data_IF_126458191799
#
_entry.id   IF_126458191799
#
_cell.length_a   1.000
_cell.length_b   1.000
_cell.length_c   1.000
_cell.angle_alpha   90.00
_cell.angle_beta   90.00
_cell.angle_gamma   90.00
#
_symmetry.space_group_name_H-M   'P 1'
#
loop_
_entity.id
_entity.type
_entity.pdbx_description
1 polymer ?
#
# COMPACT_ATOMS: atom_id res chain seq x y z
N UNK A 1 17.66 4.20 -15.02
CA UNK A 1 16.57 3.58 -13.75
C UNK A 1 16.55 4.23 -12.35
N UNK A 2 15.54 3.78 -11.64
CA UNK A 2 15.10 4.49 -10.35
C UNK A 2 14.66 3.54 -9.83
N UNK A 3 15.63 2.97 -8.28
CA UNK A 3 14.11 2.30 -7.40
C UNK A 3 14.42 2.79 -6.44
N UNK A 4 13.66 2.16 -5.82
CA UNK A 4 13.23 3.00 -4.50
C UNK A 4 12.46 1.77 -2.99
N UNK A 5 12.71 1.88 -2.39
CA UNK A 5 12.34 0.88 -1.39
C UNK A 5 11.28 1.41 -0.21
N UNK A 6 9.79 1.09 -0.75
CA UNK A 6 8.58 1.00 0.18
C UNK A 6 8.00 -0.04 1.18
N UNK A 7 7.20 0.87 2.08
CA UNK A 7 6.71 -0.41 2.61
C UNK A 7 5.24 -0.41 2.54
N UNK A 8 4.33 -1.71 2.43
CA UNK A 8 2.82 -2.27 2.63
C UNK A 8 2.33 -1.56 3.78
N UNK A 9 1.53 -1.24 4.50
CA UNK A 9 0.47 -1.17 5.63
C UNK A 9 0.97 -2.14 6.50
N UNK A 10 1.16 -3.46 5.89
CA UNK A 10 1.14 -4.88 6.47
C UNK A 10 3.23 -4.75 6.72
N UNK A 11 3.92 -4.05 6.76
CA UNK A 11 5.38 -3.87 7.20
C UNK A 11 5.69 -4.39 5.64
N UNK A 12 5.26 -5.38 4.86
CA UNK A 12 6.06 -6.09 3.53
C UNK A 12 6.80 -4.97 2.68
N UNK A 13 7.89 -5.02 2.49
CA UNK A 13 8.98 -4.15 1.52
C UNK A 13 8.62 -4.55 0.28
N UNK A 14 8.24 -3.03 -0.39
CA UNK A 14 8.20 -2.98 -2.04
C UNK A 14 8.83 -2.28 -2.62
N UNK A 15 9.74 -2.81 -3.76
CA UNK A 15 10.61 -2.32 -4.66
C UNK A 15 9.24 -1.39 -5.83
N UNK A 16 9.76 -0.25 -5.66
CA UNK A 16 9.23 0.85 -7.01
C UNK A 16 10.58 1.22 -7.84
N UNK A 17 10.39 0.76 -9.19
CA UNK A 17 10.94 0.57 -10.21
C UNK A 17 10.99 1.44 -11.00
N UNK A 18 11.21 2.41 -11.55
CA UNK A 18 11.02 3.59 -12.54
C UNK A 18 11.61 3.53 -14.14
N UNK A 19 11.59 3.14 -14.76
CA UNK A 19 12.15 3.20 -16.43
C UNK A 19 11.65 3.85 -17.09
N UNK A 20 12.93 4.83 -17.52
CA UNK A 20 12.78 5.24 -19.13
C UNK A 20 12.43 4.23 -19.83
N UNK A 21 11.47 4.45 -20.42
CA UNK A 21 10.88 3.74 -22.32
C UNK A 21 10.86 4.84 -23.40
N UNK A 22 12.13 5.45 -24.23
CA UNK A 22 11.79 6.37 -24.88
C UNK A 22 11.43 7.42 -24.48
N UNK A 23 10.36 8.20 -24.76
CA UNK A 23 10.24 9.64 -23.82
C UNK A 23 9.11 9.12 -23.45
N UNK A 24 8.77 7.93 -22.84
CA UNK A 24 7.64 7.88 -21.64
C UNK A 24 8.73 6.92 -20.57
N UNK A 25 7.89 7.17 -19.32
CA UNK A 25 8.21 6.61 -18.00
C UNK A 25 7.77 6.01 -17.78
N UNK A 26 8.04 4.34 -17.70
CA UNK A 26 7.06 3.21 -16.82
C UNK A 26 7.48 3.18 -15.34
N UNK A 27 6.69 2.75 -14.52
CA UNK A 27 6.77 2.59 -13.15
C UNK A 27 6.12 1.17 -12.85
N UNK A 28 6.80 0.06 -12.14
CA UNK A 28 6.40 -0.80 -11.70
C UNK A 28 6.63 -1.24 -10.40
N UNK A 29 5.77 -1.97 -9.33
CA UNK A 29 6.35 -2.90 -7.71
C UNK A 29 6.66 -4.20 -8.17
N UNK A 30 7.28 -4.35 -7.45
CA UNK A 30 8.12 -5.83 -7.59
C UNK A 30 7.92 -5.81 -5.88
N UNK A 31 8.00 -7.35 -5.66
CA UNK A 31 8.20 -7.89 -3.89
C UNK A 31 9.63 -8.03 -3.72
N UNK A 32 9.92 -7.08 -2.66
CA UNK A 32 11.62 -7.24 -2.18
C UNK A 32 11.78 -8.31 -1.92
N UNK A 33 11.16 -9.02 -1.42
CA UNK A 33 11.89 -10.45 -0.75
C UNK A 33 12.13 -11.46 -1.84
N UNK A 34 11.08 -11.54 -3.05
CA UNK A 34 11.70 -12.39 -4.53
C UNK A 34 11.20 -11.06 -5.71
N UNK A 35 12.02 -10.70 -6.05
CA UNK A 35 12.40 -9.43 -7.14
C UNK A 35 12.28 -10.22 -8.34
N UNK A 36 12.42 -11.57 -8.18
CA UNK A 36 12.97 -11.69 -9.82
C UNK A 36 12.02 -13.05 -9.91
N UNK A 37 11.49 -13.54 -11.40
CA UNK A 37 11.16 -14.76 -12.07
C UNK A 37 12.28 -15.27 -12.46
N UNK A 38 12.45 -16.79 -12.47
CA UNK A 38 13.22 -17.52 -13.74
C UNK A 38 12.20 -18.25 -14.76
N UNK A 39 12.15 -17.91 -15.87
CA UNK A 39 11.38 -18.54 -16.71
C UNK A 39 12.08 -19.85 -17.07
N UNK A 40 11.51 -21.06 -17.82
CA UNK A 40 11.76 -22.34 -18.04
C UNK A 40 13.30 -21.99 -18.99
N UNK A 41 12.96 -21.07 -19.69
CA UNK A 41 14.87 -20.59 -20.75
C UNK A 41 15.48 -20.24 -19.79
N UNK A 42 15.69 -19.97 -18.58
CA UNK A 42 16.87 -19.64 -17.72
C UNK A 42 16.48 -17.74 -17.80
N UNK A 43 15.68 -17.29 -18.49
CA UNK A 43 15.18 -16.44 -18.17
C UNK A 43 14.79 -15.33 -17.13
N UNK A 44 15.70 -14.47 -16.80
CA UNK A 44 15.44 -13.54 -14.91
C UNK A 44 14.62 -12.62 -15.91
N UNK A 45 12.82 -12.29 -15.29
CA UNK A 45 12.40 -11.22 -15.09
C UNK A 45 11.96 -10.76 -14.02
N UNK A 46 11.75 -8.71 -13.80
CA UNK A 46 11.10 -8.49 -12.72
C UNK A 46 9.92 -9.54 -12.03
N UNK A 47 9.55 -9.41 -10.93
CA UNK A 47 7.89 -9.72 -10.60
C UNK A 47 7.51 -9.27 -9.66
N UNK A 48 6.70 -8.83 -11.23
CA UNK A 48 6.04 -7.69 -11.06
C UNK A 48 4.55 -8.00 -9.91
N UNK A 49 4.25 -6.94 -9.12
CA UNK A 49 2.86 -7.51 -7.87
C UNK A 49 2.09 -6.13 -8.26
N UNK A 50 0.43 -6.36 -8.24
CA UNK A 50 -0.49 -5.56 -8.06
C UNK A 50 -1.36 -5.85 -6.49
N UNK A 51 -0.69 -6.83 -6.16
CA UNK A 51 -1.00 -7.04 -4.86
C UNK A 51 0.28 -7.79 -3.97
N UNK A 52 -0.18 -7.35 -2.72
CA UNK A 52 1.23 -7.34 -1.38
C UNK A 52 0.49 -8.89 -1.48
N UNK A 53 1.95 -9.72 -1.48
CA UNK A 53 2.50 -10.88 -1.29
C UNK A 53 1.83 -11.61 0.36
N UNK A 54 2.08 -11.09 1.59
CA UNK A 54 1.71 -11.10 2.74
C UNK A 54 0.04 -11.10 2.47
N UNK A 55 -0.36 -9.66 2.51
CA UNK A 55 -1.06 -9.89 2.76
C UNK A 55 -2.82 -9.63 1.89
N UNK A 56 -2.34 -9.56 0.69
CA UNK A 56 -3.32 -9.45 -0.29
C UNK A 56 -3.86 -8.43 -1.00
N UNK A 57 -3.66 -6.98 -0.04
CA UNK A 57 -3.78 -5.71 -0.32
C UNK A 57 -3.56 -4.83 -1.53
N UNK A 58 -4.22 -4.59 -2.10
CA UNK A 58 -4.01 -3.46 -3.43
C UNK A 58 -2.31 -2.89 -3.12
N UNK A 59 -1.48 -2.91 -4.17
CA UNK A 59 -0.40 -2.18 -3.75
C UNK A 59 -0.52 -1.37 -5.12
N UNK A 60 -0.45 0.55 -4.62
CA UNK A 60 -0.28 1.20 -5.13
C UNK A 60 0.32 2.69 -4.58
N UNK A 61 1.01 3.11 -5.14
CA UNK A 61 2.08 4.57 -4.80
C UNK A 61 1.11 5.05 -3.47
N UNK A 62 0.46 5.78 -4.04
CA UNK A 62 -0.55 6.26 -3.07
C UNK A 62 -0.66 5.45 -1.41
N UNK A 63 -0.37 4.09 -1.18
CA UNK A 63 -0.65 3.51 -0.04
C UNK A 63 0.79 2.54 0.28
N UNK A 64 1.94 3.44 0.01
CA UNK A 64 2.85 3.06 0.25
C UNK A 64 3.74 3.86 1.51
N UNK A 65 4.39 3.52 2.40
CA UNK A 65 5.01 4.39 3.22
C UNK A 65 6.57 4.08 2.85
N UNK A 66 7.28 5.14 3.09
CA UNK A 66 9.08 5.43 2.53
C UNK A 66 9.08 5.18 3.90
N UNK A 67 8.96 4.51 5.41
CA UNK A 67 9.24 3.70 5.84
C UNK A 67 8.72 3.00 6.79
N UNK A 68 9.38 1.49 7.40
CA UNK A 68 7.84 0.06 7.83
C UNK A 68 7.18 0.75 8.61
N UNK A 69 5.53 0.45 8.41
CA UNK A 69 5.02 0.75 9.81
C UNK A 69 5.33 0.51 10.83
N UNK A 70 5.28 1.18 11.86
CA UNK A 70 5.64 0.27 12.99
C UNK A 70 4.18 -0.31 13.60
N UNK A 71 4.65 -1.73 13.37
CA UNK A 71 3.05 -2.56 13.68
C UNK A 71 2.68 -2.71 15.25
N UNK A 72 2.27 -1.35 15.77
CA UNK A 72 1.91 -0.88 16.63
C UNK A 72 0.52 0.37 16.40
N UNK A 73 -0.31 0.80 15.65
CA UNK A 73 -1.37 0.96 14.85
C UNK A 73 -1.79 -0.25 14.32
N UNK A 74 -2.38 -1.22 14.65
CA UNK A 74 -3.85 -1.64 14.76
C UNK A 74 -4.83 -0.37 13.75
N UNK A 75 -5.61 -0.44 13.01
CA UNK A 75 -6.62 -0.26 12.66
C UNK A 75 -7.29 1.25 14.25
N UNK A 76 -6.88 1.71 14.06
CA UNK A 76 -7.87 3.16 14.84
C UNK A 76 -8.40 3.84 13.25
N UNK A 77 -9.39 2.91 13.14
CA UNK A 77 -10.78 3.39 12.39
C UNK A 77 -10.95 5.07 13.25
N UNK A 78 -10.30 6.37 12.43
CA UNK A 78 -11.12 7.47 13.68
C UNK A 78 -12.25 6.98 12.83
N UNK A 79 -13.46 7.37 13.57
CA UNK A 79 -15.36 7.18 13.01
C UNK A 79 -14.54 9.04 12.26
N UNK A 80 -14.78 8.58 10.53
CA UNK A 80 -15.76 9.90 9.82
C UNK A 80 -16.66 10.17 10.74
N UNK A 81 -16.40 11.44 11.18
CA UNK A 81 -17.21 12.16 12.22
C UNK A 81 -19.15 12.29 11.17
N UNK A 82 -20.20 11.26 11.88
CA UNK A 82 -20.98 11.77 12.43
C UNK A 82 -21.86 11.91 13.62
N UNK A 83 -21.96 12.63 14.10
CA UNK A 83 -22.25 12.72 15.81
C UNK A 83 -23.47 13.47 15.43
N UNK A 84 -24.61 12.61 15.97
CA UNK A 84 -25.91 13.13 16.01
C UNK A 84 -25.85 13.79 16.72
N UNK A 85 -26.16 15.05 16.58
CA UNK A 85 -26.56 15.89 17.37
C UNK A 85 -27.64 15.60 18.46
N UNK A 86 -26.99 15.86 19.80
CA UNK A 86 -27.77 15.86 21.27
C UNK A 86 -29.08 16.76 20.98
N UNK A 87 -30.18 16.28 20.36
CA UNK A 87 -31.39 16.96 20.78
C UNK A 87 -31.91 16.48 22.39
N UNK A 88 -31.01 18.05 22.87
CA UNK A 88 -31.40 18.03 24.07
C UNK A 88 -32.93 19.17 23.79
N UNK A 89 -34.05 19.31 24.27
CA UNK A 89 -35.31 19.57 25.20
C UNK A 89 -36.49 18.60 24.92
N UNK A 90 -36.32 18.31 26.62
CA UNK A 90 -37.21 19.11 27.16
C UNK A 90 -38.73 18.41 27.47
N UNK A 91 -39.03 17.99 28.79
CA UNK A 91 -39.77 17.54 29.49
C UNK A 91 -40.84 18.77 29.37
N UNK A 92 -42.75 18.10 29.09
CA UNK A 92 -42.97 18.58 29.99
C UNK A 92 -44.76 17.51 30.33
N UNK A 93 -44.69 17.66 32.09
CA UNK A 93 -45.48 16.85 32.52
C UNK A 93 -46.65 17.37 32.05
N UNK A 94 -47.92 16.22 31.88
CA UNK A 94 -49.41 16.39 32.32
C UNK A 94 -50.08 14.93 32.35
#
# INVERSE_FOLDING_TARGET
MKVSKLFHRCGCPILHIRQQVGPAEKSFFVDANNPVIESSDGKRSPRVIERCPQCKGFVKLEKLYSEPPSLGTADTKAPTGYMPARMGSDDPPK
#
